data_IF_741623824110
#
_entry.id   IF_741623824110
#
_cell.length_a   1.000
_cell.length_b   1.000
_cell.length_c   1.000
_cell.angle_alpha   90.00
_cell.angle_beta   90.00
_cell.angle_gamma   90.00
#
_symmetry.space_group_name_H-M   'P 1'
#
loop_
_entity.id
_entity.type
_entity.pdbx_description
1 polymer ?
#
# COMPACT_ATOMS: atom_id res chain seq x y z
N UNK A 1 -48.64 57.29 19.62
CA UNK A 1 -47.05 57.66 19.77
C UNK A 1 -47.12 56.03 19.18
N UNK A 2 -46.53 55.18 18.29
CA UNK A 2 -46.05 53.61 17.96
C UNK A 2 -44.54 53.75 17.74
N UNK A 3 -44.01 53.18 18.47
CA UNK A 3 -42.29 53.23 18.18
C UNK A 3 -42.26 52.03 17.59
N UNK A 4 -41.74 52.32 16.17
CA UNK A 4 -40.75 50.86 15.17
C UNK A 4 -39.72 50.88 15.55
N UNK A 5 -39.27 49.87 15.75
CA UNK A 5 -38.09 49.19 16.31
C UNK A 5 -37.22 48.33 14.60
N UNK A 6 -36.04 48.88 15.04
CA UNK A 6 -35.85 48.69 13.50
C UNK A 6 -34.44 47.30 14.49
N UNK A 7 -34.82 46.59 13.64
CA UNK A 7 -33.64 45.50 13.66
C UNK A 7 -32.95 45.49 12.37
N UNK A 8 -31.34 45.62 13.32
CA UNK A 8 -30.51 45.51 12.42
C UNK A 8 -30.33 44.20 12.34
N UNK A 9 -30.38 43.50 10.77
CA UNK A 9 -30.00 42.33 11.01
C UNK A 9 -28.52 41.90 10.54
N UNK A 10 -27.60 41.62 11.50
CA UNK A 10 -26.47 41.15 11.34
C UNK A 10 -26.41 39.55 10.09
N UNK A 11 -25.73 39.83 9.42
CA UNK A 11 -25.10 39.23 8.25
C UNK A 11 -24.20 39.04 8.45
N UNK A 12 -24.19 37.29 9.44
CA UNK A 12 -22.90 36.92 10.03
C UNK A 12 -22.76 35.48 8.57
N UNK A 13 -21.58 36.33 7.72
CA UNK A 13 -20.97 35.99 6.92
C UNK A 13 -20.40 34.84 6.96
N UNK A 14 -20.23 33.71 7.59
CA UNK A 14 -19.65 32.17 8.02
C UNK A 14 -18.60 32.29 6.59
N UNK A 15 -17.80 32.96 6.34
CA UNK A 15 -16.37 32.37 5.62
C UNK A 15 -15.68 31.34 6.25
N UNK A 16 -16.26 30.00 5.88
CA UNK A 16 -15.96 28.71 5.76
C UNK A 16 -14.35 28.66 4.62
N UNK A 17 -13.34 29.29 4.98
CA UNK A 17 -11.82 29.84 4.14
C UNK A 17 -12.04 28.04 4.40
N UNK A 18 -11.98 26.90 3.09
CA UNK A 18 -11.88 25.94 2.43
C UNK A 18 -9.96 25.83 3.22
N UNK A 19 -9.70 25.67 3.88
CA UNK A 19 -8.34 25.48 4.54
C UNK A 19 -7.33 24.34 3.47
N UNK A 20 -6.77 24.88 2.81
CA UNK A 20 -5.94 24.35 1.88
C UNK A 20 -5.25 23.32 2.58
N UNK A 21 -5.61 22.00 2.43
CA UNK A 21 -5.16 20.81 3.35
C UNK A 21 -3.49 21.11 3.05
N UNK A 22 -2.17 21.51 3.75
CA UNK A 22 -0.91 21.36 3.10
C UNK A 22 -0.67 19.91 3.03
N UNK A 23 -0.06 19.53 2.11
CA UNK A 23 0.23 18.31 1.42
C UNK A 23 1.44 17.52 2.42
N UNK A 24 1.46 18.62 3.72
CA UNK A 24 3.23 18.49 4.41
C UNK A 24 3.15 18.51 5.81
N UNK A 25 3.25 17.95 6.88
CA UNK A 25 2.56 17.80 8.49
C UNK A 25 3.41 18.87 8.71
N UNK A 26 3.05 19.56 10.14
CA UNK A 26 4.06 20.39 11.02
C UNK A 26 4.97 19.76 11.24
N UNK A 27 6.23 20.42 11.89
CA UNK A 27 7.32 19.32 12.67
C UNK A 27 6.98 19.20 13.78
N UNK A 28 6.12 19.58 14.26
CA UNK A 28 5.43 19.03 15.32
C UNK A 28 4.97 17.60 15.56
N UNK A 29 4.58 17.40 14.45
CA UNK A 29 3.86 15.63 14.17
C UNK A 29 5.02 14.95 13.61
N UNK A 30 5.75 15.61 13.34
CA UNK A 30 7.01 14.10 12.67
C UNK A 30 7.41 13.60 13.98
N UNK A 31 7.01 12.36 13.77
CA UNK A 31 8.65 11.73 15.13
C UNK A 31 9.44 10.80 14.16
N UNK A 32 10.60 11.02 15.26
CA UNK A 32 11.76 10.22 14.44
C UNK A 32 11.64 8.96 13.84
N UNK A 33 10.67 8.16 14.86
CA UNK A 33 10.47 6.97 14.41
C UNK A 33 9.80 6.76 12.62
N UNK A 34 9.08 8.09 12.30
CA UNK A 34 8.42 7.94 10.98
C UNK A 34 9.70 8.29 10.10
N UNK A 35 10.74 8.54 10.31
CA UNK A 35 12.00 8.95 9.58
C UNK A 35 12.59 8.24 8.83
N UNK A 36 12.50 6.91 9.30
CA UNK A 36 13.13 6.12 8.46
C UNK A 36 14.64 5.80 9.36
N UNK A 37 15.01 6.69 9.61
CA UNK A 37 16.81 6.61 10.01
C UNK A 37 16.66 6.22 11.87
N UNK A 38 15.40 6.31 12.74
CA UNK A 38 15.86 6.21 14.11
C UNK A 38 16.42 4.60 14.18
N UNK A 39 17.17 4.03 15.15
CA UNK A 39 18.04 3.37 15.47
C UNK A 39 17.45 2.18 15.96
N UNK A 40 16.24 2.80 16.74
CA UNK A 40 15.39 2.04 17.55
C UNK A 40 14.45 1.31 17.09
N UNK A 41 14.01 1.25 15.32
CA UNK A 41 13.17 0.59 14.75
C UNK A 41 13.75 -0.45 13.76
N UNK A 42 13.13 -1.63 13.86
CA UNK A 42 13.38 -2.45 12.93
C UNK A 42 14.05 -1.36 11.42
N UNK A 43 15.04 -1.31 10.95
CA UNK A 43 15.29 -0.26 9.41
C UNK A 43 14.55 -1.21 8.46
N UNK A 44 13.58 -1.16 7.92
CA UNK A 44 12.64 -1.20 6.66
C UNK A 44 13.75 -1.35 5.49
N UNK A 45 13.85 -2.91 4.46
CA UNK A 45 14.70 -2.91 3.93
C UNK A 45 16.03 -3.20 4.28
N UNK A 46 16.62 -3.11 5.43
CA UNK A 46 17.39 -4.05 6.44
C UNK A 46 17.09 -5.09 7.22
N UNK A 47 17.46 -6.11 7.16
CA UNK A 47 17.44 -7.72 7.87
C UNK A 47 16.30 -8.25 7.43
N UNK A 48 16.01 -8.79 5.83
CA UNK A 48 15.31 -9.34 5.01
C UNK A 48 13.93 -8.89 5.18
N UNK A 49 13.65 -7.65 5.58
CA UNK A 49 11.90 -7.38 6.00
C UNK A 49 11.73 -6.61 4.36
N UNK A 50 10.17 -6.66 4.20
CA UNK A 50 9.19 -6.43 3.28
C UNK A 50 8.02 -5.88 3.57
N UNK A 51 7.31 -5.63 2.20
CA UNK A 51 5.76 -4.92 2.86
C UNK A 51 5.47 -5.21 1.49
N UNK A 52 3.90 -5.52 1.39
CA UNK A 52 2.93 -5.17 0.52
C UNK A 52 2.16 -3.78 0.42
N UNK A 53 2.42 -2.99 -0.38
CA UNK A 53 1.34 -1.47 -0.34
C UNK A 53 -0.32 -1.98 -0.97
N UNK A 54 -0.80 -2.16 -0.51
CA UNK A 54 -2.45 -1.86 -0.70
C UNK A 54 -2.74 -1.63 -1.79
N UNK A 55 -3.91 -2.05 -2.90
CA UNK A 55 -4.34 -1.11 -4.01
C UNK A 55 -5.20 0.51 -2.97
N UNK A 56 -5.48 1.47 -4.49
CA UNK A 56 -6.13 2.88 -3.75
C UNK A 56 -7.81 1.51 -3.24
N UNK A 57 -7.82 0.76 -3.60
CA UNK A 57 -9.24 -0.06 -3.14
C UNK A 57 -9.12 -0.72 -1.89
N UNK A 58 -7.68 -0.63 -0.86
CA UNK A 58 -7.40 -1.62 0.13
C UNK A 58 -7.31 -3.26 -0.32
N UNK A 59 -6.67 -3.48 -1.67
CA UNK A 59 -7.01 -4.51 -2.29
C UNK A 59 -5.37 -5.13 -2.27
N UNK A 60 -5.00 -6.39 -1.70
CA UNK A 60 -4.22 -6.80 -2.31
C UNK A 60 -3.50 -7.10 -3.57
N UNK A 61 -2.40 -6.37 -4.34
CA UNK A 61 -1.72 -6.13 -5.55
C UNK A 61 -1.57 -7.70 -6.14
N UNK A 62 -2.77 -8.18 -6.15
CA UNK A 62 -1.78 -9.80 -6.83
C UNK A 62 -2.76 -10.27 -7.73
N UNK A 63 -2.48 -10.07 -8.89
CA UNK A 63 -3.00 -10.21 -10.26
C UNK A 63 -3.38 -11.30 -11.59
N UNK A 64 -3.73 -11.96 -11.98
CA UNK A 64 -3.30 -13.24 -13.02
C UNK A 64 -3.43 -12.10 -14.31
N UNK A 65 -2.27 -12.37 -14.46
CA UNK A 65 -1.78 -12.13 -16.58
C UNK A 65 -2.04 -13.42 -16.96
N UNK A 66 -3.01 -13.06 -18.60
CA UNK A 66 -3.31 -13.88 -19.36
C UNK A 66 -2.58 -13.33 -20.49
N UNK A 67 -1.70 -14.20 -20.99
CA UNK A 67 -0.97 -14.16 -22.27
C UNK A 67 -1.70 -14.94 -23.36
N UNK A 68 -2.11 -14.38 -24.95
CA UNK A 68 -2.62 -15.29 -25.97
C UNK A 68 -2.18 -16.40 -25.33
N UNK A 69 -2.80 -17.42 -25.45
CA UNK A 69 -2.59 -18.93 -25.42
C UNK A 69 -1.86 -19.66 -24.88
N UNK A 70 -1.00 -19.15 -23.69
CA UNK A 70 -0.09 -19.33 -22.79
C UNK A 70 -0.55 -19.56 -21.44
N UNK A 71 -0.05 -20.38 -20.96
CA UNK A 71 -0.26 -20.37 -18.98
C UNK A 71 -0.09 -19.38 -18.93
N UNK A 72 -1.40 -18.62 -17.90
CA UNK A 72 -1.24 -17.34 -16.46
C UNK A 72 -0.07 -17.49 -16.23
N UNK A 73 0.70 -16.35 -15.95
CA UNK A 73 1.43 -15.71 -14.62
C UNK A 73 0.60 -15.22 -13.26
N UNK A 74 0.84 -15.62 -12.51
CA UNK A 74 0.03 -14.80 -10.98
C UNK A 74 1.69 -13.81 -10.91
N UNK A 75 1.06 -12.33 -10.72
CA UNK A 75 2.03 -11.28 -10.54
C UNK A 75 1.19 -10.50 -9.13
N UNK A 76 2.32 -10.52 -8.71
CA UNK A 76 3.06 -9.45 -7.31
C UNK A 76 2.86 -7.98 -7.19
N UNK A 77 2.89 -7.66 -6.94
CA UNK A 77 3.54 -5.71 -7.10
C UNK A 77 3.02 -5.43 -6.09
N UNK A 78 3.91 -3.93 -5.58
CA UNK A 78 3.56 -3.22 -4.98
C UNK A 78 4.53 -3.52 -3.54
N UNK A 79 6.09 -4.23 -3.88
CA UNK A 79 6.38 -4.76 -3.34
C UNK A 79 7.45 -3.51 -2.33
N UNK A 80 7.78 -3.87 -0.95
CA UNK A 80 8.56 -2.36 -0.66
C UNK A 80 9.41 -3.28 0.34
N UNK A 81 10.74 -3.20 0.24
CA UNK A 81 12.39 -4.15 0.91
C UNK A 81 12.52 -5.23 0.02
N UNK A 82 12.73 -6.34 0.60
CA UNK A 82 13.59 -7.65 0.29
C UNK A 82 12.52 -8.18 -0.76
N UNK A 83 12.65 -8.30 -1.98
CA UNK A 83 11.85 -9.11 -2.45
C UNK A 83 12.38 -10.52 -2.75
N UNK A 84 13.39 -10.77 -2.89
CA UNK A 84 14.22 -12.27 -2.58
C UNK A 84 13.68 -12.99 -1.33
N UNK A 85 13.55 -12.60 -0.08
CA UNK A 85 13.28 -12.78 0.88
C UNK A 85 11.55 -13.23 0.52
N UNK A 86 10.88 -12.28 -0.06
CA UNK A 86 9.36 -12.52 -0.30
C UNK A 86 9.30 -13.31 -0.87
N UNK A 87 10.38 -14.06 -2.52
CA UNK A 87 9.66 -14.83 -3.04
C UNK A 87 10.38 -16.25 -2.39
N UNK A 88 11.55 -16.40 -1.32
CA UNK A 88 11.53 -17.54 -0.95
C UNK A 88 10.56 -17.75 0.18
N UNK A 89 9.74 -17.16 1.18
CA UNK A 89 8.67 -17.29 1.64
C UNK A 89 7.38 -17.94 0.99
N UNK A 90 7.07 -17.24 -0.15
CA UNK A 90 6.06 -17.67 -1.17
C UNK A 90 6.19 -18.72 -1.59
N UNK A 91 7.72 -19.48 -1.73
CA UNK A 91 8.11 -20.65 -2.60
C UNK A 91 8.02 -21.35 -1.28
N UNK A 92 8.12 -21.27 0.00
CA UNK A 92 7.80 -22.23 1.24
C UNK A 92 6.74 -22.50 1.66
N UNK A 93 5.53 -21.35 0.96
CA UNK A 93 3.57 -21.55 1.15
C UNK A 93 3.69 -22.25 0.19
N UNK A 94 3.95 -22.58 -1.29
CA UNK A 94 3.39 -23.02 -2.64
C UNK A 94 4.54 -24.33 -2.97
N UNK A 95 4.66 -25.41 -1.47
CA UNK A 95 5.36 -26.19 -2.02
C UNK A 95 5.57 -26.92 -3.18
N UNK A 96 4.23 -26.94 -4.14
CA UNK A 96 3.46 -27.62 -5.05
C UNK A 96 4.02 -27.05 -6.43
N UNK A 97 4.63 -25.38 -6.16
CA UNK A 97 5.07 -24.89 -7.28
C UNK A 97 6.99 -25.34 -7.15
N UNK A 98 7.39 -25.77 -8.71
CA UNK A 98 8.68 -25.22 -8.51
C UNK A 98 9.14 -24.06 -8.74
N UNK A 99 10.65 -24.32 -7.92
CA UNK A 99 11.13 -22.88 -7.93
C UNK A 99 11.94 -21.94 -8.77
N UNK A 100 11.83 -23.08 -9.69
CA UNK A 100 11.83 -21.96 -11.65
C UNK A 100 10.78 -21.27 -11.92
N UNK A 101 9.54 -21.43 -11.25
CA UNK A 101 8.45 -21.11 -11.73
C UNK A 101 8.12 -19.62 -11.44
N UNK A 102 9.13 -19.32 -10.12
CA UNK A 102 9.12 -18.04 -9.56
C UNK A 102 10.17 -17.07 -10.22
N UNK A 103 9.74 -16.14 -11.20
CA UNK A 103 10.73 -15.04 -11.46
C UNK A 103 10.20 -14.15 -10.77
N UNK A 104 11.48 -13.11 -10.53
CA UNK A 104 11.53 -11.74 -9.93
C UNK A 104 12.33 -10.60 -10.71
N UNK A 105 11.31 -9.73 -10.89
CA UNK A 105 11.41 -8.67 -12.02
C UNK A 105 11.67 -7.31 -11.15
N UNK A 106 13.33 -7.23 -11.07
CA UNK A 106 13.77 -6.16 -10.24
C UNK A 106 13.81 -5.01 -10.76
N UNK A 107 13.45 -4.62 -12.17
CA UNK A 107 13.27 -3.19 -12.17
C UNK A 107 12.19 -2.41 -11.88
N UNK A 108 10.84 -3.65 -11.89
CA UNK A 108 9.26 -3.08 -11.72
C UNK A 108 8.94 -4.12 -9.76
N UNK A 109 10.04 -4.56 -9.32
CA UNK A 109 9.98 -4.44 -7.48
C UNK A 109 8.83 -5.61 -7.87
N UNK A 110 8.77 -6.90 -9.15
CA UNK A 110 7.78 -7.79 -8.82
C UNK A 110 7.96 -9.19 -9.07
N UNK A 111 7.08 -10.17 -8.23
CA UNK A 111 7.46 -11.25 -8.61
C UNK A 111 5.90 -12.23 -9.74
N UNK A 112 6.65 -12.92 -10.43
CA UNK A 112 5.84 -13.83 -11.62
C UNK A 112 5.84 -14.88 -11.35
N UNK A 113 4.69 -15.87 -10.87
CA UNK A 113 4.19 -16.81 -10.87
C UNK A 113 3.54 -17.74 -11.93
N UNK A 114 4.54 -18.67 -12.35
CA UNK A 114 3.84 -19.66 -13.70
C UNK A 114 2.49 -20.18 -12.95
N UNK A 115 1.43 -19.94 -13.55
CA UNK A 115 -0.11 -20.67 -13.44
C UNK A 115 -0.97 -19.23 -12.32
N UNK A 116 -2.04 -20.08 -12.44
CA UNK A 116 -2.89 -19.15 -11.40
C UNK A 116 -3.38 -19.30 -10.63
N UNK A 117 -2.35 -18.84 -9.44
CA UNK A 117 -2.47 -18.55 -8.22
C UNK A 117 -3.03 -17.61 -7.12
N UNK A 118 -3.76 -17.00 -7.66
CA UNK A 118 -4.48 -15.38 -6.99
C UNK A 118 -5.00 -15.87 -5.99
N UNK A 119 -6.36 -16.52 -6.33
CA UNK A 119 -6.84 -17.26 -4.73
C UNK A 119 -6.34 -17.66 -3.95
N UNK A 120 -5.46 -18.14 -4.00
CA UNK A 120 -4.59 -19.38 -2.80
C UNK A 120 -3.85 -17.88 -2.01
N UNK A 121 -3.00 -17.07 -3.05
CA UNK A 121 -1.99 -16.06 -2.58
C UNK A 121 -3.08 -15.00 -1.85
N UNK A 122 -4.21 -14.67 -2.21
CA UNK A 122 -4.67 -13.42 -1.38
C UNK A 122 -5.35 -14.16 -0.50
N UNK A 123 -5.59 -15.83 0.07
CA UNK A 123 -5.90 -15.96 1.20
C UNK A 123 -4.99 -15.83 2.43
N UNK A 124 -3.75 -16.46 2.15
CA UNK A 124 -2.45 -16.60 2.40
C UNK A 124 -1.98 -15.06 3.14
N UNK A 125 -2.34 -14.34 2.14
CA UNK A 125 -1.49 -12.80 2.59
C UNK A 125 -2.23 -11.85 3.28
N UNK A 126 -3.95 -11.79 3.24
CA UNK A 126 -4.95 -10.72 3.75
C UNK A 126 -5.06 -10.63 5.21
N UNK A 127 -3.91 -11.88 5.53
CA UNK A 127 -4.30 -11.66 7.08
C UNK A 127 -3.02 -10.73 7.52
N UNK A 128 -1.99 -10.87 6.78
CA UNK A 128 -0.55 -10.25 6.93
C UNK A 128 -0.22 -8.80 6.68
N UNK A 129 -0.69 -8.55 5.59
CA UNK A 129 -0.84 -7.32 5.41
C UNK A 129 -2.01 -7.22 4.32
#
# INVERSE_FOLDING_TARGET
MFSVTRQQIRLHSTFISKATQSKFPSLSEVTAKETGFASEQPQFGHNNTYSLQRSIHNKLPIYTEYKQGRTPYTEIRKIQGDIIQLRNDLQEALPEVKKENFKVVMESKKILIKGNYKRQLHSMLNGVF
#
